data_IF_149371786246
#
_entry.id   IF_149371786246
#
_cell.length_a   1.000
_cell.length_b   1.000
_cell.length_c   1.000
_cell.angle_alpha   90.00
_cell.angle_beta   90.00
_cell.angle_gamma   90.00
#
_symmetry.space_group_name_H-M   'P 1'
#
loop_
_entity.id
_entity.type
_entity.pdbx_description
1 polymer ?
#
# COMPACT_ATOMS: atom_id res chain seq x y z
N UNK A 1 42.26 -14.69 -42.71
CA UNK A 1 42.45 -14.76 -41.09
C UNK A 1 42.54 -13.09 -40.91
N UNK A 2 42.85 -12.36 -40.80
CA UNK A 2 42.68 -11.30 -39.86
C UNK A 2 40.67 -10.55 -40.01
N UNK A 3 40.35 -10.38 -41.83
CA UNK A 3 39.27 -9.99 -42.06
C UNK A 3 38.44 -10.72 -41.32
N UNK A 4 38.19 -11.95 -41.09
CA UNK A 4 37.56 -13.18 -40.82
C UNK A 4 37.29 -12.77 -39.30
N UNK A 5 38.43 -12.66 -38.12
CA UNK A 5 38.72 -12.11 -37.01
C UNK A 5 37.22 -11.08 -36.44
N UNK A 6 37.83 -10.17 -37.37
CA UNK A 6 37.33 -8.27 -37.15
C UNK A 6 35.93 -8.81 -37.78
N UNK A 7 35.40 -9.53 -39.06
CA UNK A 7 33.73 -9.81 -39.14
C UNK A 7 33.46 -10.58 -37.80
N UNK A 8 33.86 -11.77 -37.35
CA UNK A 8 33.61 -12.09 -35.90
C UNK A 8 33.26 -11.41 -34.69
N UNK A 9 34.24 -10.67 -34.59
CA UNK A 9 34.17 -9.48 -33.44
C UNK A 9 33.01 -8.14 -33.43
N UNK A 10 33.07 -7.94 -34.88
CA UNK A 10 32.07 -7.49 -35.28
C UNK A 10 30.73 -7.58 -34.97
N UNK A 11 30.59 -8.63 -35.25
CA UNK A 11 29.09 -9.25 -35.00
C UNK A 11 28.90 -9.92 -33.79
N UNK A 12 30.09 -9.80 -32.73
CA UNK A 12 29.72 -10.37 -31.31
C UNK A 12 29.11 -9.16 -30.73
N UNK A 13 30.49 -7.50 -31.26
CA UNK A 13 29.62 -6.80 -30.73
C UNK A 13 28.24 -6.10 -31.14
N UNK A 14 27.73 -6.49 -32.34
CA UNK A 14 26.48 -6.15 -33.13
C UNK A 14 25.30 -6.89 -31.86
N UNK A 15 25.89 -7.96 -31.68
CA UNK A 15 24.67 -9.12 -31.39
C UNK A 15 24.46 -8.25 -29.58
N UNK A 16 25.67 -7.72 -29.18
CA UNK A 16 25.59 -6.85 -27.62
C UNK A 16 24.38 -6.29 -28.14
N UNK A 17 25.05 -4.88 -28.51
CA UNK A 17 24.24 -3.86 -28.93
C UNK A 17 22.96 -4.32 -29.36
N UNK A 18 22.53 -5.12 -29.99
CA UNK A 18 20.80 -5.28 -29.77
C UNK A 18 20.70 -5.71 -28.99
N UNK A 19 21.02 -6.65 -28.55
CA UNK A 19 20.81 -7.04 -26.95
C UNK A 19 20.54 -6.04 -25.85
N UNK A 20 21.60 -5.07 -25.67
CA UNK A 20 21.13 -3.40 -25.16
C UNK A 20 20.57 -3.03 -25.47
N UNK A 21 20.02 -2.67 -27.21
CA UNK A 21 19.04 -2.06 -26.95
C UNK A 21 17.38 -2.25 -27.32
N UNK A 22 17.55 -4.09 -27.01
CA UNK A 22 16.28 -4.52 -26.57
C UNK A 22 15.71 -4.54 -25.22
N UNK A 23 17.12 -4.42 -24.18
CA UNK A 23 16.80 -4.17 -22.73
C UNK A 23 16.64 -2.80 -22.58
N UNK A 24 17.23 -1.85 -23.33
CA UNK A 24 16.97 -0.64 -23.18
C UNK A 24 14.95 -0.28 -23.45
N UNK A 25 14.69 -0.66 -24.78
CA UNK A 25 13.74 -0.52 -25.14
C UNK A 25 12.54 -1.07 -23.88
N UNK A 26 13.00 -2.00 -23.50
CA UNK A 26 11.82 -2.75 -22.56
C UNK A 26 11.89 -1.92 -20.96
N UNK A 27 13.11 -1.41 -20.51
CA UNK A 27 12.81 -0.43 -19.44
C UNK A 27 11.98 1.03 -19.84
N UNK A 28 12.94 1.50 -21.13
CA UNK A 28 11.48 3.05 -21.45
C UNK A 28 10.15 2.47 -21.68
N UNK A 29 9.77 1.33 -22.01
CA UNK A 29 8.45 1.46 -22.20
C UNK A 29 7.91 0.96 -20.62
N UNK A 30 8.75 0.48 -19.83
CA UNK A 30 8.27 0.69 -18.59
C UNK A 30 8.24 1.49 -17.91
N UNK A 31 9.46 2.29 -17.60
CA UNK A 31 9.21 3.52 -17.20
C UNK A 31 8.46 4.64 -17.61
N UNK A 32 7.81 4.63 -19.16
CA UNK A 32 6.76 5.28 -19.94
C UNK A 32 5.46 5.06 -19.16
N UNK A 33 4.75 3.75 -19.02
CA UNK A 33 4.09 3.23 -18.13
C UNK A 33 3.72 3.93 -16.82
N UNK A 34 5.06 3.83 -16.08
CA UNK A 34 5.18 4.40 -14.54
C UNK A 34 4.89 5.35 -14.71
N UNK A 35 5.04 6.52 -15.41
CA UNK A 35 5.39 7.62 -15.36
C UNK A 35 3.53 8.26 -15.90
N UNK A 36 3.25 7.19 -16.91
CA UNK A 36 1.74 7.41 -17.00
C UNK A 36 0.74 7.13 -15.94
N UNK A 37 0.97 5.62 -15.46
CA UNK A 37 0.02 5.38 -14.02
C UNK A 37 0.24 6.58 -12.86
N UNK A 38 1.69 6.91 -12.83
CA UNK A 38 1.65 7.77 -11.38
C UNK A 38 1.77 9.61 -11.61
N UNK A 39 0.83 10.01 -12.90
CA UNK A 39 1.20 11.47 -13.49
C UNK A 39 0.59 12.25 -12.15
N UNK A 40 -0.81 11.53 -11.70
CA UNK A 40 -1.92 12.12 -10.82
C UNK A 40 -1.32 12.34 -9.37
N UNK A 41 -0.23 11.08 -9.37
CA UNK A 41 -0.29 11.46 -7.66
C UNK A 41 -0.22 12.92 -6.63
N UNK A 42 -0.11 13.75 -7.87
CA UNK A 42 0.15 15.30 -6.59
C UNK A 42 -0.48 15.50 -7.17
N UNK A 43 -1.35 15.45 -7.15
CA UNK A 43 -3.39 16.18 -7.72
C UNK A 43 -4.18 15.39 -6.29
N UNK A 44 -3.79 13.82 -6.38
CA UNK A 44 -4.15 12.67 -5.22
C UNK A 44 -3.90 13.27 -4.10
N UNK A 45 -3.04 13.48 -3.93
CA UNK A 45 -2.40 13.33 -2.62
C UNK A 45 -2.52 15.67 -2.25
N UNK A 46 -3.11 16.46 -2.65
CA UNK A 46 -3.20 17.28 -2.67
C UNK A 46 -5.36 17.09 -1.96
N UNK A 47 -5.91 16.34 -2.87
CA UNK A 47 -7.40 15.85 -2.97
C UNK A 47 -7.64 14.94 -1.43
N UNK A 48 -6.39 14.07 -0.82
CA UNK A 48 -6.79 13.57 0.23
C UNK A 48 -6.34 14.27 1.42
N UNK A 49 -5.68 15.76 1.64
CA UNK A 49 -6.25 16.67 2.47
C UNK A 49 -7.48 17.03 2.09
N UNK A 50 -8.26 16.97 1.49
CA UNK A 50 -9.84 17.89 1.62
C UNK A 50 -10.23 16.67 2.26
N UNK A 51 -9.99 14.92 1.68
CA UNK A 51 -10.82 14.51 2.40
C UNK A 51 -10.99 14.45 3.91
N UNK A 52 -9.47 14.41 4.39
CA UNK A 52 -9.29 14.09 5.65
C UNK A 52 -10.08 15.46 6.76
N UNK A 53 -10.18 16.92 6.02
CA UNK A 53 -11.17 17.98 5.99
C UNK A 53 -12.33 17.43 6.30
N UNK A 54 -12.60 16.40 5.47
CA UNK A 54 -14.43 15.53 5.02
C UNK A 54 -14.52 15.56 6.73
N UNK A 55 -14.01 14.73 6.74
CA UNK A 55 -13.32 13.54 7.62
C UNK A 55 -13.81 14.22 9.15
N UNK A 56 -12.82 15.11 9.71
CA UNK A 56 -13.35 16.18 10.46
C UNK A 56 -13.83 17.15 11.06
N UNK A 57 -14.96 17.52 9.50
CA UNK A 57 -15.67 18.44 9.48
C UNK A 57 -17.22 17.51 10.28
N UNK A 58 -17.18 15.92 9.74
CA UNK A 58 -17.89 14.87 9.98
C UNK A 58 -18.08 14.79 11.67
N UNK A 59 -16.71 14.55 12.13
CA UNK A 59 -16.27 14.10 13.35
C UNK A 59 -16.63 15.33 13.97
N UNK A 60 -16.77 16.68 13.84
CA UNK A 60 -17.40 17.85 14.75
C UNK A 60 -18.99 17.71 14.98
N UNK A 61 -19.60 17.37 13.36
CA UNK A 61 -21.27 17.33 13.20
C UNK A 61 -21.94 16.41 14.52
N UNK A 62 -20.89 15.11 14.89
CA UNK A 62 -20.98 13.89 15.66
C UNK A 62 -20.99 14.06 16.85
N UNK A 63 -21.72 13.41 18.14
CA UNK A 63 -22.13 13.67 19.29
C UNK A 63 -20.86 12.71 19.83
N UNK A 64 -20.44 12.27 20.73
CA UNK A 64 -19.62 11.05 21.52
C UNK A 64 -20.40 9.64 21.04
N UNK A 65 -21.35 9.35 21.21
CA UNK A 65 -22.52 8.30 21.30
C UNK A 65 -22.30 8.04 19.47
N UNK A 66 -21.68 8.91 18.66
CA UNK A 66 -21.89 8.72 17.19
C UNK A 66 -23.07 9.46 16.21
N UNK A 67 -24.34 9.87 17.49
CA UNK A 67 -25.11 10.45 17.00
C UNK A 67 -24.97 11.64 15.84
N UNK A 68 -25.64 12.18 15.08
CA UNK A 68 -25.62 13.58 14.58
C UNK A 68 -26.56 14.91 15.80
N UNK A 69 -25.81 15.48 16.35
CA UNK A 69 -25.90 16.86 16.75
C UNK A 69 -27.02 17.10 16.47
N UNK A 70 -28.62 17.70 17.02
CA UNK A 70 -29.85 17.28 16.38
C UNK A 70 -29.99 18.54 15.36
N UNK A 71 -29.39 19.31 15.36
CA UNK A 71 -29.75 20.36 14.06
C UNK A 71 -28.92 20.36 12.88
N UNK A 72 -28.29 19.43 13.09
CA UNK A 72 -27.31 19.30 11.91
C UNK A 72 -27.43 17.99 11.20
N UNK A 73 -28.26 17.00 11.48
CA UNK A 73 -28.60 15.58 11.41
C UNK A 73 -28.12 15.43 9.40
N UNK A 74 -29.55 16.63 8.69
CA UNK A 74 -29.44 16.27 7.46
C UNK A 74 -28.25 16.79 6.42
N UNK A 75 -27.03 17.91 7.41
CA UNK A 75 -26.12 18.47 6.51
C UNK A 75 -25.12 17.13 6.93
N UNK A 76 -24.53 16.64 7.96
CA UNK A 76 -24.05 15.57 8.66
C UNK A 76 -24.04 14.24 7.10
N UNK A 77 -25.50 13.78 7.02
CA UNK A 77 -25.60 12.97 6.27
C UNK A 77 -25.66 13.19 4.74
N UNK A 78 -25.95 14.73 4.32
CA UNK A 78 -25.74 15.29 3.00
C UNK A 78 -23.80 14.86 2.71
N UNK A 79 -22.87 15.57 4.32
CA UNK A 79 -21.74 15.32 3.67
C UNK A 79 -20.96 13.62 4.04
N UNK A 80 -22.09 12.84 4.82
CA UNK A 80 -21.51 11.38 4.57
C UNK A 80 -21.57 11.04 2.79
N UNK A 81 -22.48 10.98 2.41
CA UNK A 81 -22.66 10.37 1.17
C UNK A 81 -21.71 11.36 0.22
N UNK A 82 -21.45 12.79 0.09
CA UNK A 82 -20.43 12.99 -0.33
C UNK A 82 -19.76 12.72 -0.44
N UNK A 83 -18.96 12.49 0.65
CA UNK A 83 -17.25 11.98 1.20
C UNK A 83 -17.03 10.43 0.69
N UNK A 84 -18.25 9.72 0.78
CA UNK A 84 -18.37 8.19 0.20
C UNK A 84 -18.50 8.72 -1.70
N UNK A 85 -19.59 8.85 -2.25
CA UNK A 85 -19.11 9.35 -3.77
C UNK A 85 -17.83 9.02 -4.03
N UNK A 86 -17.41 10.77 -3.49
CA UNK A 86 -15.60 10.72 -3.33
C UNK A 86 -14.98 10.03 -3.84
N UNK A 87 -14.78 9.16 -2.65
CA UNK A 87 -14.15 7.94 -2.29
C UNK A 87 -13.84 7.03 -3.12
N UNK A 88 -15.51 6.79 -3.76
CA UNK A 88 -15.32 5.71 -4.68
C UNK A 88 -15.20 5.94 -5.66
N UNK A 89 -15.45 7.33 -6.30
CA UNK A 89 -14.62 7.60 -7.46
C UNK A 89 -13.52 7.84 -7.76
N UNK A 90 -13.29 7.84 -6.62
CA UNK A 90 -11.29 7.96 -6.96
C UNK A 90 -10.97 6.96 -6.52
N UNK A 91 -11.16 5.77 -5.93
CA UNK A 91 -11.07 4.29 -5.92
C UNK A 91 -11.47 3.48 -7.58
N UNK A 92 -12.36 3.71 -8.07
CA UNK A 92 -13.10 3.31 -9.31
C UNK A 92 -12.08 3.45 -10.07
N UNK A 93 -11.84 5.02 -10.54
CA UNK A 93 -11.47 5.86 -11.64
C UNK A 93 -9.71 5.60 -11.76
N UNK A 94 -9.09 6.29 -10.28
CA UNK A 94 -7.89 6.51 -10.19
C UNK A 94 -7.10 5.38 -9.34
N UNK A 95 -7.61 4.18 -9.10
CA UNK A 95 -7.23 3.25 -8.58
C UNK A 95 -6.41 3.74 -7.03
N UNK A 96 -7.14 4.77 -6.08
CA UNK A 96 -6.30 5.53 -5.01
C UNK A 96 -7.14 4.57 -4.06
N UNK A 97 -6.50 3.80 -3.07
CA UNK A 97 -7.65 3.08 -2.28
C UNK A 97 -6.63 3.80 -0.68
N UNK A 98 -8.13 3.68 0.09
CA UNK A 98 -7.66 4.06 1.74
C UNK A 98 -7.29 3.02 2.50
N UNK A 99 -6.59 2.74 3.74
CA UNK A 99 -6.33 1.94 4.53
C UNK A 99 -5.98 2.23 5.97
N UNK A 100 -5.73 1.38 6.70
CA UNK A 100 -5.80 1.84 8.25
C UNK A 100 -6.67 1.51 8.51
N UNK A 101 -7.57 0.62 9.48
CA UNK A 101 -8.22 0.55 10.59
C UNK A 101 -7.46 0.23 11.52
N UNK A 102 -8.59 0.96 12.39
CA UNK A 102 -8.48 -0.08 14.01
C UNK A 102 -8.88 -1.51 14.15
N UNK A 103 -7.57 -2.42 14.62
CA UNK A 103 -7.63 -3.89 14.05
C UNK A 103 -7.23 -4.41 13.14
N UNK A 104 -6.45 -3.83 12.61
CA UNK A 104 -5.64 -3.77 11.64
C UNK A 104 -3.84 -4.68 11.61
N UNK A 105 -3.39 -5.50 11.43
CA UNK A 105 -2.15 -5.53 11.51
C UNK A 105 -0.83 -4.13 10.99
N UNK A 106 0.02 -4.12 12.17
CA UNK A 106 0.77 -3.14 11.82
C UNK A 106 1.83 -3.14 10.44
N UNK A 107 2.04 -2.70 9.77
CA UNK A 107 3.05 -2.76 8.85
C UNK A 107 3.82 -1.64 8.60
N UNK A 108 5.10 -1.87 8.43
CA UNK A 108 6.23 -0.96 8.57
C UNK A 108 6.17 -0.05 7.61
N UNK A 109 5.89 -0.78 6.21
CA UNK A 109 5.95 -0.07 5.19
C UNK A 109 4.42 0.82 4.40
N UNK A 110 3.78 0.76 5.38
CA UNK A 110 2.10 1.70 4.93
C UNK A 110 1.87 2.43 5.70
N UNK A 111 2.30 1.64 7.36
CA UNK A 111 1.98 2.37 8.38
C UNK A 111 3.42 3.40 9.19
N UNK A 112 3.06 4.52 9.50
CA UNK A 112 4.02 5.27 10.45
C UNK A 112 3.30 5.15 12.12
N UNK A 113 4.17 4.57 12.72
CA UNK A 113 3.36 4.51 14.38
C UNK A 113 3.99 5.78 15.02
N UNK A 114 2.68 6.96 15.61
CA UNK A 114 3.14 7.86 16.12
C UNK A 114 3.31 7.88 17.72
N UNK A 115 2.46 6.86 18.18
CA UNK A 115 2.11 6.10 19.01
C UNK A 115 2.14 4.67 19.51
N UNK A 116 2.20 4.42 20.74
CA UNK A 116 2.49 2.97 21.00
C UNK A 116 2.21 2.02 22.55
N UNK A 117 1.24 1.52 22.80
CA UNK A 117 0.60 1.61 23.99
C UNK A 117 1.27 -0.24 24.04
N UNK A 118 0.82 -0.94 25.73
CA UNK A 118 1.14 -2.13 25.37
C UNK A 118 -0.14 -2.82 25.67
N UNK A 119 -0.42 -4.24 25.18
CA UNK A 119 -1.80 -4.80 25.19
C UNK A 119 -2.02 -6.60 24.96
N UNK A 120 -3.21 -6.94 25.40
CA UNK A 120 -3.32 -8.36 25.23
C UNK A 120 -3.40 -8.61 23.64
N UNK A 121 -2.55 -8.58 22.86
CA UNK A 121 -2.46 -9.00 21.29
C UNK A 121 -1.14 -9.86 21.34
N UNK A 122 -1.30 -10.79 20.19
CA UNK A 122 -0.72 -11.73 19.59
C UNK A 122 0.69 -11.19 18.63
N UNK A 123 -0.29 -10.38 18.09
CA UNK A 123 0.59 -9.43 16.96
C UNK A 123 0.93 -7.95 17.11
N UNK A 124 1.74 -7.03 16.92
CA UNK A 124 1.00 -5.54 16.54
C UNK A 124 0.21 -5.43 15.52
N UNK A 125 -0.49 -4.31 16.58
CA UNK A 125 -1.74 -4.04 16.20
C UNK A 125 -2.32 -2.73 15.97
N UNK A 126 -3.21 -2.12 15.35
CA UNK A 126 -3.54 -0.42 15.11
C UNK A 126 -4.92 -0.43 16.35
N UNK A 127 -4.82 0.24 17.11
CA UNK A 127 -5.14 0.86 18.19
C UNK A 127 -6.42 1.19 17.75
N UNK A 128 -5.78 2.89 16.68
CA UNK A 128 -6.14 4.12 16.74
C UNK A 128 -5.64 4.48 15.64
N UNK A 129 -6.45 4.96 14.70
CA UNK A 129 -5.99 5.52 13.44
C UNK A 129 -6.05 7.00 13.12
N UNK A 130 -5.15 8.08 13.28
CA UNK A 130 -5.29 9.52 13.71
C UNK A 130 -5.68 9.93 12.26
N UNK A 131 -4.67 8.90 10.98
CA UNK A 131 -4.69 9.92 9.73
C UNK A 131 -4.47 8.31 8.91
N UNK A 132 -5.62 8.66 8.45
CA UNK A 132 -5.85 7.45 7.08
C UNK A 132 -4.83 7.22 6.46
N UNK A 133 -4.26 6.38 5.76
CA UNK A 133 -3.23 6.35 4.40
C UNK A 133 -3.66 6.01 3.18
N UNK A 134 -3.32 6.36 2.51
CA UNK A 134 -3.52 6.10 0.96
C UNK A 134 -2.48 5.87 0.23
N UNK A 135 -3.05 4.69 -0.61
CA UNK A 135 -2.27 4.48 -2.11
C UNK A 135 -2.11 4.44 -3.17
N UNK A 136 -1.81 4.70 -4.39
CA UNK A 136 -1.74 4.60 -5.68
C UNK A 136 -1.43 3.31 -6.17
N UNK A 137 -2.63 2.65 -7.14
CA UNK A 137 -1.84 1.39 -7.17
C UNK A 137 -0.99 0.52 -5.82
N UNK A 138 0.06 0.18 -6.62
CA UNK A 138 0.88 -0.14 -5.65
C UNK A 138 1.66 0.44 -4.81
N UNK A 139 1.54 1.90 -5.05
CA UNK A 139 3.14 3.07 -4.18
C UNK A 139 1.80 3.82 -2.68
N UNK A 140 2.33 3.39 -2.01
CA UNK A 140 1.99 4.43 -0.64
C UNK A 140 2.47 5.79 -1.20
N UNK A 141 1.24 7.14 -1.15
CA UNK A 141 1.32 8.09 -1.72
C UNK A 141 1.69 8.78 -0.14
N UNK A 142 0.88 8.07 0.72
CA UNK A 142 0.80 8.70 2.28
C UNK A 142 0.24 7.48 3.41
N UNK A 143 1.21 7.30 4.45
CA UNK A 143 1.42 6.68 5.28
C UNK A 143 0.11 6.64 6.08
N UNK A 144 -0.57 5.71 6.69
CA UNK A 144 -0.93 5.79 7.96
C UNK A 144 -0.73 6.32 9.18
N UNK A 145 -1.02 7.54 9.63
CA UNK A 145 -0.75 7.83 11.17
C UNK A 145 -1.74 7.05 12.30
N UNK A 146 -1.16 6.09 13.04
CA UNK A 146 -1.60 5.18 14.03
C UNK A 146 -0.95 4.66 14.81
N UNK A 147 -1.57 4.46 16.33
CA UNK A 147 -1.18 4.26 17.21
C UNK A 147 -0.62 2.59 17.05
N UNK A 148 -0.01 2.21 17.74
CA UNK A 148 -0.09 0.72 17.83
C UNK A 148 0.02 0.07 19.07
N UNK A 149 -0.93 -1.10 19.14
CA UNK A 149 -0.29 -1.62 20.63
C UNK A 149 0.24 -2.83 20.14
N UNK A 150 1.34 -2.57 20.88
CA UNK A 150 2.49 -4.15 21.20
C UNK A 150 2.19 -5.04 21.88
N UNK A 151 2.51 -6.39 21.41
CA UNK A 151 2.17 -8.09 22.41
C UNK A 151 2.85 -7.37 24.22
N UNK A 152 1.82 -7.62 25.12
CA UNK A 152 2.46 -7.41 26.16
C UNK A 152 3.05 -9.22 27.07
N UNK A 153 3.18 -9.89 26.03
CA UNK A 153 3.19 -11.28 26.30
C UNK A 153 2.32 -12.22 26.76
N UNK A 154 0.76 -11.64 27.22
CA UNK A 154 -0.09 -12.28 27.64
C UNK A 154 -0.99 -13.18 26.56
N UNK A 155 -1.02 -12.98 25.55
CA UNK A 155 -1.46 -13.87 24.35
C UNK A 155 -0.43 -14.26 23.33
N UNK A 156 -0.16 -15.85 23.12
CA UNK A 156 0.71 -15.93 22.30
C UNK A 156 0.44 -16.04 20.73
N UNK A 157 0.90 -15.41 20.02
CA UNK A 157 0.70 -15.62 18.30
C UNK A 157 0.48 -17.25 18.25
N UNK A 158 -0.59 -17.47 17.27
CA UNK A 158 -0.81 -18.44 16.84
C UNK A 158 0.37 -19.07 15.93
N UNK A 159 1.26 -20.34 16.73
CA UNK A 159 2.12 -20.75 15.57
C UNK A 159 1.80 -21.41 14.32
N UNK A 160 2.05 -21.17 13.60
CA UNK A 160 2.44 -20.57 11.63
C UNK A 160 3.39 -22.36 11.98
N UNK A 161 1.95 -23.14 11.89
CA UNK A 161 3.01 -24.67 11.07
C UNK A 161 3.98 -24.26 9.83
N UNK A 162 5.27 -24.30 9.79
CA UNK A 162 5.85 -24.17 8.85
C UNK A 162 5.95 -25.78 8.18
N UNK A 163 5.57 -26.06 7.91
CA UNK A 163 5.66 -27.38 6.77
C UNK A 163 6.49 -27.90 6.36
N UNK A 164 7.42 -28.48 7.87
CA UNK A 164 8.47 -29.53 7.39
C UNK A 164 8.45 -30.97 6.73
N UNK A 165 7.94 -30.58 5.44
CA UNK A 165 8.56 -31.86 4.75
C UNK A 165 9.63 -32.01 4.39
N UNK A 166 10.37 -32.46 5.25
CA UNK A 166 11.68 -33.17 4.99
C UNK A 166 11.40 -34.26 4.40
N UNK A 167 12.10 -34.45 2.95
CA UNK A 167 12.15 -36.01 1.90
C UNK A 167 12.85 -37.05 2.70
N UNK A 168 12.40 -37.46 3.42
CA UNK A 168 13.49 -38.64 3.36
C UNK A 168 13.26 -39.92 2.26
N UNK A 169 14.09 -40.00 1.31
CA UNK A 169 14.33 -41.18 0.62
C UNK A 169 15.21 -41.60 0.31
N UNK A 170 15.58 -42.05 1.69
CA UNK A 170 16.41 -43.23 1.54
C UNK A 170 16.31 -44.45 0.56
N UNK A 171 17.63 -44.60 -0.01
CA UNK A 171 18.31 -45.56 -0.65
C UNK A 171 17.60 -47.09 -0.20
N UNK A 172 17.49 -47.83 -1.33
CA UNK A 172 17.74 -49.88 -0.82
C UNK A 172 17.70 -50.23 -2.27
N UNK A 173 18.86 -50.41 -3.16
CA UNK A 173 19.14 -51.91 -3.73
C UNK A 173 18.33 -52.92 -3.92
N UNK A 174 18.88 -53.25 -5.19
CA UNK A 174 19.32 -54.69 -5.75
C UNK A 174 19.25 -54.53 -7.48
#
# INVERSE_FOLDING_TARGET
AELEKANAELKDQYLRKCADFDNYRKRMMKEKQDAFDYANTNILTDLVAILDDFDRALAAGVEPDGSAKADLSPVVDGIKMINKQLRGLLEAKYNLSCYGVAGDLFDHDIHEAIAKVEGAVAEPTLSEVYLKGYKLKERVIRPAKVMVTMPDGSVSAPETEAENQSTDSETSEN
#
